data_IF_942457369228
#
_entry.id   IF_942457369228
#
_cell.length_a   1.000
_cell.length_b   1.000
_cell.length_c   1.000
_cell.angle_alpha   90.00
_cell.angle_beta   90.00
_cell.angle_gamma   90.00
#
_symmetry.space_group_name_H-M   'P 1'
#
loop_
_entity.id
_entity.type
_entity.pdbx_description
1 polymer ?
#
# COMPACT_ATOMS: atom_id res chain seq x y z
N UNK A 1 2.99 -8.81 -3.62
CA UNK A 1 3.44 -9.13 -4.47
C UNK A 1 4.79 -9.50 -4.73
N UNK A 2 4.95 -10.96 -4.50
CA UNK A 2 6.51 -11.69 -4.33
C UNK A 2 6.60 -12.92 -5.36
N UNK A 3 5.46 -12.80 -6.34
CA UNK A 3 5.37 -13.94 -7.20
C UNK A 3 6.23 -13.35 -8.35
N UNK A 4 7.12 -14.13 -8.97
CA UNK A 4 8.36 -13.59 -10.38
C UNK A 4 9.52 -13.71 -9.91
N UNK A 5 10.42 -14.19 -9.12
CA UNK A 5 12.08 -14.73 -9.45
C UNK A 5 11.80 -15.37 -10.54
N UNK A 6 11.54 -14.90 -11.90
CA UNK A 6 12.11 -15.59 -12.90
C UNK A 6 13.04 -14.22 -13.41
N UNK A 7 14.38 -15.10 -14.49
CA UNK A 7 15.24 -14.21 -15.10
C UNK A 7 15.44 -13.05 -15.78
N UNK A 8 15.71 -11.76 -15.81
CA UNK A 8 15.64 -10.61 -15.96
C UNK A 8 15.51 -10.06 -17.18
N UNK A 9 15.13 -10.88 -18.24
CA UNK A 9 14.55 -10.89 -19.63
C UNK A 9 13.11 -10.73 -19.70
N UNK A 10 12.40 -11.42 -18.91
CA UNK A 10 11.15 -12.27 -19.14
C UNK A 10 10.18 -10.92 -17.83
N UNK A 11 10.68 -10.33 -17.17
CA UNK A 11 9.65 -9.63 -16.49
C UNK A 11 9.40 -8.17 -17.32
N UNK A 12 9.79 -7.60 -18.63
CA UNK A 12 9.48 -6.69 -19.62
C UNK A 12 8.13 -6.99 -20.23
N UNK A 13 8.10 -7.79 -20.71
CA UNK A 13 6.53 -8.51 -21.36
C UNK A 13 5.69 -8.98 -20.69
N UNK A 14 5.91 -9.49 -19.36
CA UNK A 14 4.89 -9.10 -18.14
C UNK A 14 4.33 -7.62 -18.05
N UNK A 15 5.24 -6.79 -18.09
CA UNK A 15 4.92 -5.64 -17.66
C UNK A 15 4.29 -4.89 -18.69
N UNK A 16 4.42 -4.98 -19.96
CA UNK A 16 3.88 -4.32 -21.24
C UNK A 16 2.29 -5.22 -21.08
N UNK A 17 2.28 -6.15 -20.54
CA UNK A 17 0.78 -7.19 -20.66
C UNK A 17 -0.12 -6.79 -20.11
N UNK A 18 0.20 -6.31 -18.53
CA UNK A 18 -0.67 -5.88 -17.76
C UNK A 18 -0.86 -4.06 -18.19
N UNK A 19 -0.32 -3.18 -19.12
CA UNK A 19 -0.12 -1.84 -18.54
C UNK A 19 -1.27 -1.89 -20.34
N UNK A 20 -0.77 -2.93 -20.86
CA UNK A 20 -1.31 -2.70 -22.56
C UNK A 20 -2.93 -3.22 -22.38
N UNK A 21 -3.34 -4.07 -21.15
CA UNK A 21 -4.95 -4.25 -20.82
C UNK A 21 -5.48 -3.00 -20.70
N UNK A 22 -5.15 -2.28 -19.87
CA UNK A 22 -5.05 -0.19 -19.55
C UNK A 22 -5.17 0.46 -21.01
N UNK A 23 -5.83 0.12 -21.85
CA UNK A 23 -5.92 0.34 -23.44
C UNK A 23 -5.83 1.68 -23.80
N UNK A 24 -4.99 2.82 -23.42
CA UNK A 24 -4.61 3.96 -24.04
C UNK A 24 -3.70 4.94 -23.92
N UNK A 25 -2.39 4.12 -22.90
CA UNK A 25 -1.02 5.13 -22.92
C UNK A 25 -0.23 4.75 -22.92
N UNK A 26 -0.26 5.10 -24.19
CA UNK A 26 0.97 5.73 -25.15
C UNK A 26 1.02 7.19 -25.39
N UNK A 27 0.18 7.70 -24.19
CA UNK A 27 0.08 9.19 -24.39
C UNK A 27 1.24 10.00 -24.28
N UNK A 28 1.55 10.84 -25.30
CA UNK A 28 2.59 12.10 -24.84
C UNK A 28 2.15 12.54 -23.57
N UNK A 29 3.60 12.94 -22.81
CA UNK A 29 3.33 13.73 -21.47
C UNK A 29 1.82 14.63 -21.52
N UNK A 30 1.50 15.43 -22.28
CA UNK A 30 0.19 16.16 -22.10
C UNK A 30 -1.31 15.83 -21.55
N UNK A 31 -1.30 14.31 -21.39
CA UNK A 31 -2.54 13.98 -21.02
C UNK A 31 -2.36 12.61 -19.81
N UNK A 32 -1.59 13.26 -19.56
CA UNK A 32 -1.35 11.96 -17.86
C UNK A 32 -2.78 12.53 -16.70
N UNK A 33 -3.88 12.08 -17.01
CA UNK A 33 -5.00 12.07 -15.90
C UNK A 33 -4.07 11.85 -14.36
N UNK A 34 -3.99 12.64 -13.25
CA UNK A 34 -3.36 12.15 -12.42
C UNK A 34 -4.28 12.67 -10.95
N UNK A 35 -5.45 12.10 -10.47
CA UNK A 35 -6.72 12.26 -9.90
C UNK A 35 -5.98 12.30 -8.08
N UNK A 36 -6.79 13.77 -8.12
CA UNK A 36 -6.49 13.71 -6.31
C UNK A 36 -6.96 13.26 -5.67
N UNK A 37 -6.69 13.32 -4.49
CA UNK A 37 -7.46 12.38 -3.42
C UNK A 37 -8.49 13.21 -3.29
N UNK A 38 -10.03 12.82 -3.12
CA UNK A 38 -11.40 13.65 -3.21
C UNK A 38 -12.00 13.08 -2.21
N UNK A 39 -12.90 13.58 -1.45
CA UNK A 39 -14.62 13.02 -0.93
C UNK A 39 -14.86 12.54 -2.22
N UNK A 40 -16.01 11.48 -1.68
CA UNK A 40 -16.88 10.81 -2.50
C UNK A 40 -18.20 12.42 -2.15
N UNK A 41 -18.80 12.37 -3.61
CA UNK A 41 -20.22 13.10 -3.88
C UNK A 41 -20.77 13.13 -2.56
N UNK A 42 -21.40 14.55 -2.28
CA UNK A 42 -21.77 14.75 -0.74
C UNK A 42 -21.48 14.50 -0.09
N UNK A 43 -19.99 14.06 0.54
CA UNK A 43 -19.31 14.33 1.67
C UNK A 43 -18.43 15.48 1.78
N UNK A 44 -18.28 16.58 0.90
CA UNK A 44 -17.38 17.41 0.72
C UNK A 44 -17.24 17.56 1.68
N UNK A 45 -18.19 18.54 2.44
CA UNK A 45 -18.29 19.15 3.75
C UNK A 45 -17.66 18.77 4.97
N UNK A 46 -16.97 17.98 4.88
CA UNK A 46 -16.51 17.42 5.89
C UNK A 46 -14.95 17.49 5.76
N UNK A 47 -14.62 18.03 4.46
CA UNK A 47 -13.24 18.91 4.14
C UNK A 47 -13.03 19.92 4.80
N UNK A 48 -14.33 20.45 5.16
CA UNK A 48 -14.40 21.53 5.65
C UNK A 48 -14.04 22.19 7.31
N UNK A 49 -15.41 20.72 7.62
CA UNK A 49 -15.49 20.63 8.80
C UNK A 49 -13.91 20.52 9.53
N UNK A 50 -13.02 19.61 9.06
CA UNK A 50 -12.07 19.09 9.39
C UNK A 50 -10.86 20.42 9.13
N UNK A 51 -11.06 21.08 8.33
CA UNK A 51 -9.97 22.51 8.09
C UNK A 51 -10.12 23.31 9.15
N UNK A 52 -11.66 23.55 9.58
CA UNK A 52 -12.14 24.56 10.57
C UNK A 52 -11.52 24.00 11.99
N UNK A 53 -12.07 22.84 12.44
CA UNK A 53 -11.76 22.27 13.73
C UNK A 53 -10.26 22.13 13.44
N UNK A 54 -9.18 21.87 13.16
CA UNK A 54 -7.72 21.99 12.60
C UNK A 54 -7.07 23.24 13.15
N UNK A 55 -7.95 24.16 12.27
CA UNK A 55 -7.26 25.63 12.54
C UNK A 55 -7.95 26.68 14.33
N UNK A 56 -8.93 25.92 14.61
CA UNK A 56 -9.95 27.12 15.73
C UNK A 56 -9.09 26.10 17.03
N UNK A 57 -8.81 26.83 18.14
CA UNK A 57 -8.07 26.45 19.14
C UNK A 57 -9.80 26.06 20.12
N UNK A 58 -9.89 24.72 20.59
CA UNK A 58 -11.12 24.42 21.36
C UNK A 58 -10.49 23.54 22.32
N UNK A 59 -11.26 23.01 23.05
CA UNK A 59 -10.99 22.01 24.37
C UNK A 59 -11.55 20.86 24.54
N UNK A 60 -11.72 20.61 23.00
CA UNK A 60 -11.87 19.46 22.91
C UNK A 60 -10.94 18.38 22.02
N UNK A 61 -10.99 17.16 21.50
CA UNK A 61 -10.01 15.98 20.72
C UNK A 61 -11.19 15.48 19.66
N UNK A 62 -10.59 15.40 18.48
CA UNK A 62 -10.98 14.62 17.51
C UNK A 62 -9.84 13.88 17.08
N UNK A 63 -10.05 12.37 16.94
CA UNK A 63 -9.17 11.57 16.27
C UNK A 63 -9.99 11.03 15.46
N UNK A 64 -9.11 11.38 13.99
CA UNK A 64 -9.73 10.72 12.96
C UNK A 64 -8.48 9.41 11.86
N UNK A 65 -9.44 8.42 12.24
CA UNK A 65 -8.65 6.88 10.86
C UNK A 65 -8.89 7.21 9.64
N UNK A 66 -7.97 7.02 8.85
CA UNK A 66 -7.88 6.91 7.47
C UNK A 66 -7.15 6.32 6.69
N UNK A 67 -7.64 5.59 5.67
CA UNK A 67 -6.14 4.88 4.81
C UNK A 67 -5.41 6.11 3.98
N UNK A 68 -6.13 7.54 3.62
CA UNK A 68 -6.00 8.50 2.82
C UNK A 68 -5.28 9.37 3.44
N UNK A 69 -4.36 10.36 3.42
CA UNK A 69 -4.39 11.58 4.10
C UNK A 69 -5.31 12.89 3.79
N UNK A 70 -6.37 13.17 4.06
CA UNK A 70 -6.72 14.20 3.43
C UNK A 70 -5.90 15.71 3.16
N UNK A 71 -5.83 16.77 2.53
CA UNK A 71 -5.19 17.51 2.27
C UNK A 71 -5.26 18.64 3.11
N UNK A 72 -6.52 18.87 3.93
CA UNK A 72 -6.75 19.65 5.14
C UNK A 72 -5.47 19.35 6.11
N UNK A 73 -6.11 17.59 6.39
CA UNK A 73 -4.71 17.26 7.77
C UNK A 73 -2.90 17.73 7.14
N UNK A 74 -2.98 16.96 5.95
CA UNK A 74 -1.53 17.44 5.53
C UNK A 74 -1.00 19.04 5.40
N UNK A 75 -2.17 19.50 5.38
CA UNK A 75 -1.61 20.93 5.77
C UNK A 75 -1.39 21.89 6.46
N UNK A 76 -2.18 21.01 7.71
CA UNK A 76 -1.83 21.90 8.90
C UNK A 76 -1.55 20.77 10.37
N UNK A 77 -0.74 19.15 9.77
CA UNK A 77 0.20 18.13 10.49
C UNK A 77 1.53 19.17 10.59
N UNK A 78 2.14 18.89 12.01
CA UNK A 78 3.54 19.43 12.09
C UNK A 78 4.17 19.06 13.44
N UNK A 79 5.02 19.15 13.43
CA UNK A 79 5.64 19.10 15.23
C UNK A 79 5.32 20.44 16.16
N UNK A 80 4.53 21.44 15.91
CA UNK A 80 4.62 22.72 16.70
C UNK A 80 3.16 22.83 16.09
N UNK A 81 2.73 22.57 15.13
CA UNK A 81 1.11 22.87 14.82
C UNK A 81 0.23 22.19 15.87
N UNK A 82 -0.98 22.39 15.88
CA UNK A 82 -2.63 22.25 16.43
C UNK A 82 -2.61 20.30 15.72
N UNK A 83 -2.26 20.13 14.56
CA UNK A 83 -2.72 18.42 14.30
C UNK A 83 -1.42 17.41 14.08
N UNK A 84 -2.00 16.73 14.47
CA UNK A 84 -1.12 15.37 14.75
C UNK A 84 -1.29 14.31 14.13
N UNK A 85 -0.32 13.37 13.23
CA UNK A 85 -0.87 12.18 12.95
C UNK A 85 0.16 11.22 13.25
N UNK A 86 -0.42 10.02 13.13
CA UNK A 86 0.26 8.69 13.59
C UNK A 86 0.19 7.85 12.58
N UNK A 87 1.55 7.62 11.66
CA UNK A 87 1.20 6.31 11.12
C UNK A 87 1.08 5.36 11.39
N UNK A 88 0.34 4.60 11.79
CA UNK A 88 0.05 3.01 11.91
C UNK A 88 1.09 2.08 11.48
N UNK A 89 1.93 1.34 11.54
CA UNK A 89 2.47 0.00 10.88
C UNK A 89 2.20 -0.91 11.04
N UNK A 90 3.12 -2.35 10.28
CA UNK A 90 2.58 -3.35 10.90
C UNK A 90 2.88 -4.28 11.99
N UNK A 91 1.85 -5.48 12.40
CA UNK A 91 2.34 -5.91 13.51
C UNK A 91 3.79 -6.47 13.63
N UNK A 92 4.55 -6.75 14.73
CA UNK A 92 5.59 -7.06 14.98
C UNK A 92 5.12 -9.11 14.84
N UNK A 93 6.29 -9.68 15.33
CA UNK A 93 5.89 -11.42 15.38
C UNK A 93 4.82 -11.63 16.09
N UNK A 94 5.12 -10.97 17.84
CA UNK A 94 4.64 -11.38 18.95
C UNK A 94 3.45 -11.03 18.75
N UNK A 95 2.78 -9.77 18.32
CA UNK A 95 1.62 -9.41 17.95
C UNK A 95 0.89 -10.62 16.49
N UNK A 96 1.36 -10.31 15.73
CA UNK A 96 0.82 -11.62 14.72
C UNK A 96 0.87 -13.06 15.32
N UNK A 97 1.50 -13.50 16.01
CA UNK A 97 1.17 -14.87 16.52
C UNK A 97 -0.24 -15.17 17.54
N UNK A 98 -0.28 -13.69 18.39
CA UNK A 98 -2.02 -13.68 18.94
C UNK A 98 -2.87 -13.40 18.26
N UNK A 99 -2.69 -13.39 16.70
CA UNK A 99 -3.51 -13.17 15.95
C UNK A 99 -4.11 -14.71 15.31
N UNK A 100 -2.75 -15.32 15.34
CA UNK A 100 -2.92 -16.99 14.95
C UNK A 100 -3.63 -17.77 15.62
N UNK A 101 -2.59 -17.50 17.02
CA UNK A 101 -3.04 -18.05 18.15
C UNK A 101 -5.11 -17.85 18.56
N UNK A 102 -5.65 -16.52 18.27
CA UNK A 102 -7.30 -16.29 18.06
C UNK A 102 -7.73 -17.35 17.12
N UNK A 103 -7.30 -17.71 16.16
CA UNK A 103 -7.18 -18.26 14.82
C UNK A 103 -7.56 -19.79 15.20
N UNK A 104 -7.23 -20.21 16.34
CA UNK A 104 -7.37 -21.64 16.77
C UNK A 104 -6.17 -22.54 16.66
N UNK A 105 -4.97 -22.00 16.37
CA UNK A 105 -3.30 -22.32 16.45
C UNK A 105 -2.69 -21.94 17.43
N UNK A 106 -3.04 -23.31 18.37
CA UNK A 106 -2.63 -23.49 19.78
C UNK A 106 -1.42 -23.03 19.79
N UNK A 107 -0.33 -23.75 18.71
CA UNK A 107 0.91 -24.70 18.96
C UNK A 107 2.20 -23.56 17.66
N UNK A 108 1.73 -22.17 17.44
CA UNK A 108 2.65 -21.91 16.01
C UNK A 108 3.67 -22.10 16.35
N UNK A 109 4.90 -22.32 15.62
CA UNK A 109 6.35 -21.89 15.83
C UNK A 109 6.45 -20.85 15.77
N UNK A 110 7.72 -20.62 16.39
CA UNK A 110 8.32 -18.74 16.34
C UNK A 110 8.46 -18.72 14.21
N UNK A 111 9.09 -19.45 14.04
CA UNK A 111 9.50 -19.47 12.71
C UNK A 111 8.46 -19.59 11.74
N UNK A 112 7.41 -19.99 11.89
CA UNK A 112 6.24 -19.90 11.12
C UNK A 112 5.29 -18.56 11.00
N UNK A 113 5.34 -18.29 12.24
CA UNK A 113 4.54 -16.78 12.52
C UNK A 113 5.42 -15.79 12.06
N UNK A 114 6.91 -15.87 11.97
CA UNK A 114 7.69 -15.06 11.44
C UNK A 114 7.69 -15.11 10.00
N UNK A 115 7.03 -16.04 9.10
CA UNK A 115 7.17 -15.57 7.88
C UNK A 115 5.92 -15.36 7.35
N UNK A 116 4.72 -15.55 8.27
CA UNK A 116 3.43 -15.08 7.92
C UNK A 116 3.59 -13.47 8.15
N UNK A 117 4.16 -13.26 9.37
CA UNK A 117 3.90 -11.85 9.48
C UNK A 117 5.12 -11.26 8.16
N UNK A 118 6.05 -11.90 8.13
CA UNK A 118 6.55 -11.08 6.87
C UNK A 118 5.99 -10.65 5.32
N UNK A 119 5.78 -12.33 5.00
CA UNK A 119 4.52 -12.13 4.07
C UNK A 119 3.57 -11.17 3.79
N UNK A 120 3.14 -10.80 4.92
CA UNK A 120 2.22 -10.05 4.99
C UNK A 120 2.29 -8.31 6.04
N UNK A 121 3.41 -8.56 5.75
CA UNK A 121 4.14 -7.20 6.65
C UNK A 121 3.49 -7.21 8.02
N UNK A 122 3.03 -8.01 8.59
CA UNK A 122 2.39 -7.55 9.55
C UNK A 122 0.94 -6.96 9.48
N UNK A 123 0.12 -7.47 8.56
CA UNK A 123 -1.02 -6.59 8.36
C UNK A 123 -2.11 -7.24 8.82
N UNK A 124 -2.91 -6.71 10.20
CA UNK A 124 -3.62 -7.51 10.88
C UNK A 124 -4.48 -8.12 10.63
N UNK A 125 -5.08 -7.78 9.65
CA UNK A 125 -6.65 -8.33 8.13
C UNK A 125 -5.93 -9.21 7.65
N UNK A 126 -4.52 -9.07 7.01
CA UNK A 126 -4.35 -10.29 6.14
C UNK A 126 -3.56 -11.59 6.99
N UNK A 127 -3.25 -11.69 8.35
CA UNK A 127 -3.25 -12.52 9.04
C UNK A 127 -4.46 -13.10 9.33
N UNK A 128 -5.38 -12.57 9.99
CA UNK A 128 -7.12 -13.21 10.05
C UNK A 128 -7.25 -13.85 8.87
N UNK A 129 -7.48 -13.50 7.78
CA UNK A 129 -7.84 -14.42 6.63
C UNK A 129 -6.81 -14.96 6.48
N UNK A 130 -5.51 -15.06 6.56
CA UNK A 130 -4.77 -16.48 5.53
C UNK A 130 -4.81 -17.22 7.33
N UNK A 131 -4.81 -17.15 8.19
CA UNK A 131 -5.15 -17.90 9.48
C UNK A 131 -6.91 -18.96 9.35
N UNK A 132 -7.85 -18.11 8.40
CA UNK A 132 -8.80 -18.68 8.32
C UNK A 132 -8.92 -19.48 7.22
N UNK A 133 -7.78 -18.83 6.49
CA UNK A 133 -7.92 -20.38 4.95
C UNK A 133 -6.99 -21.75 5.39
N UNK A 134 -6.07 -21.08 6.20
CA UNK A 134 -4.99 -22.06 6.75
C UNK A 134 -6.12 -23.46 7.26
N UNK A 135 -7.03 -22.66 8.42
CA UNK A 135 -7.44 -23.69 9.16
C UNK A 135 -8.96 -24.63 8.07
N UNK A 136 -9.09 -23.92 7.22
CA UNK A 136 -9.89 -24.41 6.24
C UNK A 136 -9.67 -25.40 4.84
N UNK A 137 -8.62 -25.01 4.29
CA UNK A 137 -7.65 -25.79 3.26
C UNK A 137 -6.71 -26.34 3.34
N UNK A 138 -6.20 -26.39 4.74
CA UNK A 138 -4.67 -27.00 5.25
C UNK A 138 -5.33 -27.97 6.45
N UNK A 139 -5.93 -27.81 7.31
CA UNK A 139 -6.65 -28.48 8.12
C UNK A 139 -5.68 -27.67 9.78
N UNK A 140 -5.74 -26.63 9.50
CA UNK A 140 -4.26 -25.84 10.70
C UNK A 140 -2.87 -26.19 10.40
N UNK A 141 -2.56 -26.66 9.19
CA UNK A 141 -1.24 -27.34 8.80
C UNK A 141 -1.01 -25.91 8.41
N UNK A 142 0.16 -24.97 8.90
CA UNK A 142 0.76 -23.46 7.95
C UNK A 142 2.06 -23.85 7.54
N UNK A 143 3.03 -25.10 7.92
CA UNK A 143 3.94 -25.66 6.85
C UNK A 143 3.69 -25.59 5.41
N UNK A 144 2.47 -26.45 5.31
CA UNK A 144 1.48 -27.10 4.10
C UNK A 144 0.88 -25.42 3.34
N UNK A 145 0.74 -24.59 3.36
CA UNK A 145 0.07 -23.66 3.16
C UNK A 145 1.55 -22.88 2.69
N UNK A 146 2.54 -22.33 3.75
CA UNK A 146 3.89 -21.96 3.34
C UNK A 146 4.67 -22.52 2.14
N UNK A 147 4.55 -23.22 1.97
CA UNK A 147 4.78 -24.36 0.99
C UNK A 147 4.18 -24.09 -0.59
N UNK A 148 3.24 -23.35 -0.72
CA UNK A 148 2.27 -23.19 -1.88
C UNK A 148 2.90 -22.07 -2.70
N UNK A 149 3.61 -21.26 -1.73
CA UNK A 149 4.15 -20.00 -2.55
C UNK A 149 2.70 -18.92 -2.78
N UNK A 150 1.83 -18.92 -2.59
CA UNK A 150 0.70 -18.08 -2.84
C UNK A 150 -0.01 -17.37 -1.83
N UNK A 151 0.79 -15.91 -2.19
CA UNK A 151 0.72 -15.34 -0.49
C UNK A 151 -1.19 -14.27 -1.14
N UNK A 152 -1.54 -14.25 -2.40
CA UNK A 152 -2.81 -13.06 -2.78
C UNK A 152 -3.54 -13.92 -3.40
N UNK A 153 -4.73 -14.37 -2.20
CA UNK A 153 -6.06 -14.90 -3.02
C UNK A 153 -6.77 -14.68 -2.46
N UNK A 154 -8.33 -14.87 -2.81
CA UNK A 154 -9.69 -14.52 -2.45
C UNK A 154 -9.62 -13.28 -1.75
N UNK A 155 -10.41 -13.11 -0.39
CA UNK A 155 -10.53 -11.88 -0.14
C UNK A 155 -9.39 -10.90 0.35
N UNK A 156 -7.79 -11.12 0.76
CA UNK A 156 -6.77 -10.56 0.43
C UNK A 156 -6.67 -9.93 -0.96
N UNK A 157 -6.91 -10.17 -2.20
CA UNK A 157 -7.09 -10.08 -3.28
C UNK A 157 -8.11 -9.22 -3.41
N UNK A 158 -9.03 -9.24 -3.25
CA UNK A 158 -10.42 -8.31 -2.78
C UNK A 158 -10.07 -7.11 -2.63
N UNK A 159 -9.42 -6.89 -1.36
CA UNK A 159 -8.54 -6.20 -0.39
C UNK A 159 -8.04 -4.63 -1.01
N UNK A 160 -6.68 -5.66 -2.34
CA UNK A 160 -5.54 -4.87 -2.80
C UNK A 160 -6.32 -4.53 -3.99
N UNK A 161 -7.34 -5.23 -4.61
CA UNK A 161 -7.75 -4.40 -6.02
C UNK A 161 -8.71 -3.56 -5.68
N UNK A 162 -9.41 -2.94 -4.87
CA UNK A 162 -9.95 -2.12 -4.25
C UNK A 162 -8.94 -0.86 -4.33
N UNK A 163 -8.09 -0.92 -3.51
CA UNK A 163 -6.86 0.14 -3.54
C UNK A 163 -6.52 0.26 -4.80
N UNK A 164 -5.84 -0.65 -5.72
CA UNK A 164 -4.56 -0.50 -6.56
C UNK A 164 -5.88 -0.06 -8.02
N UNK A 165 -7.09 -0.50 -8.08
CA UNK A 165 -8.06 0.25 -9.20
C UNK A 165 -8.68 1.79 -8.93
N UNK A 166 -8.10 1.98 -7.71
CA UNK A 166 -8.79 3.70 -8.08
C UNK A 166 -7.15 4.62 -8.35
N UNK A 167 -5.94 3.99 -8.41
CA UNK A 167 -4.73 4.92 -8.94
C UNK A 167 -4.34 4.69 -10.43
N UNK A 168 -3.97 5.66 -10.53
CA UNK A 168 -3.59 6.67 -12.03
C UNK A 168 -2.71 5.26 -12.53
N UNK A 169 -2.70 5.53 -14.35
CA UNK A 169 -1.73 4.28 -14.62
C UNK A 169 -0.06 4.82 -14.21
N UNK A 170 -0.24 5.92 -14.06
CA UNK A 170 1.73 6.76 -13.63
C UNK A 170 1.60 5.82 -12.26
N UNK A 171 0.95 5.75 -11.29
CA UNK A 171 0.70 5.42 -9.45
C UNK A 171 0.87 3.95 -9.70
N UNK A 172 0.21 3.39 -10.84
CA UNK A 172 0.26 1.90 -10.97
C UNK A 172 1.63 1.15 -11.24
N UNK A 173 2.14 2.05 -12.64
CA UNK A 173 3.34 1.96 -12.87
C UNK A 173 4.58 2.33 -11.74
N UNK A 174 4.65 3.21 -10.96
CA UNK A 174 5.38 2.97 -9.89
C UNK A 174 5.06 2.15 -8.89
N UNK A 175 3.67 1.81 -8.40
CA UNK A 175 3.84 0.52 -7.37
C UNK A 175 4.04 -0.70 -8.08
N UNK A 176 4.27 -1.43 -9.57
CA UNK A 176 4.60 -1.73 -10.41
C UNK A 176 6.45 -2.15 -9.96
N UNK A 177 6.65 -0.61 -10.58
CA UNK A 177 8.29 -1.01 -10.12
C UNK A 177 8.82 -1.44 -9.23
N UNK A 178 8.64 -0.68 -8.06
CA UNK A 178 8.80 -0.87 -6.56
C UNK A 178 8.46 -2.43 -6.69
N UNK A 179 7.43 -2.84 -6.83
CA UNK A 179 7.60 -4.91 -6.71
C UNK A 179 8.26 -5.46 -7.05
N UNK A 180 8.97 -5.30 -8.15
CA UNK A 180 9.99 -5.71 -9.03
C UNK A 180 11.41 -5.56 -8.58
N UNK A 181 11.66 -4.05 -7.74
CA UNK A 181 13.18 -3.93 -7.48
C UNK A 181 12.75 -3.04 -5.97
N UNK A 182 13.43 -4.02 -5.23
CA UNK A 182 13.28 -3.58 -3.53
C UNK A 182 14.52 -2.44 -3.71
N UNK A 183 13.93 -1.35 -3.00
CA UNK A 183 14.05 0.17 -2.68
C UNK A 183 14.43 1.05 -4.11
N UNK A 184 13.57 2.03 -4.06
CA UNK A 184 13.96 2.88 -5.63
C UNK A 184 13.83 4.04 -5.16
N UNK A 185 15.25 4.58 -5.57
CA UNK A 185 15.69 6.21 -5.55
C UNK A 185 14.72 6.36 -6.87
N UNK A 186 14.86 8.04 -6.38
CA UNK A 186 13.69 8.69 -7.72
C UNK A 186 14.28 8.79 -9.06
N UNK A 187 15.94 8.94 -8.94
CA UNK A 187 16.61 9.41 -10.42
C UNK A 187 16.44 7.94 -11.12
N UNK A 188 16.48 6.98 -10.18
CA UNK A 188 16.32 5.42 -11.20
C UNK A 188 14.63 5.23 -11.45
N UNK A 189 13.64 5.89 -10.97
CA UNK A 189 12.53 5.62 -11.13
C UNK A 189 12.07 6.50 -12.40
N UNK A 190 12.47 7.50 -12.47
CA UNK A 190 12.70 8.23 -14.01
C UNK A 190 13.12 7.00 -15.18
N UNK A 191 14.05 7.28 -15.05
CA UNK A 191 14.99 6.05 -15.82
C UNK A 191 14.49 4.56 -16.32
N UNK A 192 13.41 4.26 -15.42
CA UNK A 192 13.30 3.01 -15.65
C UNK A 192 11.70 2.55 -16.03
N UNK A 193 10.88 4.11 -15.77
CA UNK A 193 9.32 4.21 -16.58
C UNK A 193 9.47 4.12 -17.74
N UNK A 194 8.33 3.77 -18.36
CA UNK A 194 8.14 3.41 -19.61
C UNK A 194 7.54 4.65 -20.92
N UNK A 195 6.40 5.43 -19.26
CA UNK A 195 5.87 6.71 -19.72
C UNK A 195 6.85 7.95 -19.75
N UNK A 196 6.89 8.24 -20.60
CA UNK A 196 8.21 9.63 -20.48
C UNK A 196 7.55 10.77 -19.79
N UNK A 197 7.36 10.94 -18.42
CA UNK A 197 6.96 11.96 -17.88
C UNK A 197 7.81 12.86 -17.13
N UNK A 198 6.97 14.04 -17.42
CA UNK A 198 7.79 15.54 -16.66
C UNK A 198 8.05 14.72 -15.29
N UNK A 199 9.31 15.49 -14.37
CA UNK A 199 9.72 15.23 -13.10
C UNK A 199 8.60 15.82 -11.92
N UNK A 200 7.82 16.52 -12.09
CA UNK A 200 6.79 16.96 -12.22
C UNK A 200 5.40 16.12 -11.18
N UNK A 201 5.20 15.72 -12.37
CA UNK A 201 4.23 14.49 -12.37
C UNK A 201 4.73 13.27 -11.56
N UNK A 202 6.01 12.60 -11.91
CA UNK A 202 6.72 11.56 -10.89
C UNK A 202 6.48 12.30 -9.18
N UNK A 203 7.03 12.92 -9.22
CA UNK A 203 6.93 13.82 -7.61
C UNK A 203 5.03 13.50 -7.05
N UNK A 204 4.14 14.10 -7.58
CA UNK A 204 2.98 14.31 -7.70
C UNK A 204 2.30 12.51 -7.10
N UNK A 205 2.68 12.09 -8.25
CA UNK A 205 2.24 10.48 -8.43
C UNK A 205 3.05 9.81 -6.55
N UNK A 206 4.37 10.16 -6.78
CA UNK A 206 5.06 10.11 -5.57
C UNK A 206 4.12 10.37 -4.34
N UNK A 207 4.02 11.34 -3.89
CA UNK A 207 3.31 12.36 -3.35
C UNK A 207 1.92 11.31 -2.77
N UNK A 208 0.99 11.48 -3.74
CA UNK A 208 0.25 10.77 -3.51
C UNK A 208 -0.33 9.20 -3.18
N UNK A 209 1.08 8.75 -3.85
CA UNK A 209 1.16 6.87 -3.02
C UNK A 209 1.32 7.54 -2.07
N UNK A 210 2.29 8.43 -1.35
CA UNK A 210 2.55 8.02 0.20
C UNK A 210 1.49 8.27 1.06
N UNK A 211 0.56 9.44 0.41
CA UNK A 211 -0.75 10.03 1.24
C UNK A 211 -1.87 9.11 1.34
N UNK A 212 -2.13 7.96 0.60
CA UNK A 212 -2.62 6.65 0.08
C UNK A 212 -2.03 5.60 1.08
N UNK A 213 -1.10 5.89 1.69
CA UNK A 213 -0.33 4.68 2.51
C UNK A 213 0.09 3.78 1.69
N UNK A 214 0.27 3.68 0.61
CA UNK A 214 0.51 2.60 -0.34
C UNK A 214 2.18 2.13 -0.75
N UNK A 215 2.72 3.58 -0.04
CA UNK A 215 4.35 3.21 0.20
C UNK A 215 5.05 4.14 1.09
N UNK A 216 6.14 4.39 1.53
CA UNK A 216 6.93 4.55 2.65
C UNK A 216 8.17 4.92 2.09
N UNK A 217 8.64 5.85 2.47
CA UNK A 217 10.18 6.41 2.44
C UNK A 217 11.37 5.96 3.06
N UNK A 218 12.57 5.18 2.76
CA UNK A 218 13.65 4.62 3.35
C UNK A 218 14.50 5.15 3.11
N UNK A 219 15.22 5.65 4.80
CA UNK A 219 16.45 6.16 4.41
C UNK A 219 16.58 7.32 3.77
N UNK A 220 17.28 7.84 3.05
CA UNK A 220 18.04 9.46 2.22
C UNK A 220 17.62 9.48 0.55
N UNK A 221 16.31 8.37 0.20
CA UNK A 221 15.77 8.77 -0.53
C UNK A 221 14.74 7.00 -1.35
N UNK A 222 15.19 5.98 -0.75
CA UNK A 222 14.33 4.87 -1.11
C UNK A 222 13.17 4.98 -0.92
N UNK A 223 12.45 4.65 -1.89
CA UNK A 223 10.55 4.05 -2.28
C UNK A 223 10.86 2.65 -1.70
N UNK A 224 9.91 2.29 -0.82
CA UNK A 224 9.42 1.26 -0.83
C UNK A 224 7.81 1.07 -0.94
N UNK A 225 7.10 -0.71 -0.86
CA UNK A 225 5.62 -0.83 -0.78
C UNK A 225 5.51 -0.83 0.43
N UNK A 226 4.29 -0.33 0.72
CA UNK A 226 3.52 -0.98 2.09
C UNK A 226 2.21 -1.94 1.95
N UNK A 227 2.46 -3.27 2.23
CA UNK A 227 1.27 -4.12 2.62
C UNK A 227 0.58 -4.39 3.49
#
# INVERSE_FOLDING_TARGET
MQILYGSSADNTDLYSGILANDGNAIANSSNIDLPQIEYIPGYEVFGEFIQRLGESQHQSCLVLTSREKPQEIAALEGETLPVRCLKLTGLAQVESTYILESKGFAKVKPEESQQIMQQYAGNPLFIKLVGTAIQELFAGNIDEFLQQETVVFGDIRCCLDEQFNRLSVLEKQIMYLLALNQNFDLQKLQQKLMLRVSQRLILEAVELLQRRSLIDRVGSGFLKLRY
#
